data_IF_149494030211
#
_entry.id   IF_149494030211
#
_cell.length_a   1.000
_cell.length_b   1.000
_cell.length_c   1.000
_cell.angle_alpha   90.00
_cell.angle_beta   90.00
_cell.angle_gamma   90.00
#
_symmetry.space_group_name_H-M   'P 1'
#
loop_
_entity.id
_entity.type
_entity.pdbx_description
1 polymer ?
#
# COMPACT_ATOMS: atom_id res chain seq x y z
N UNK A 1 -48.62 27.76 -44.25
CA UNK A 1 -47.52 28.36 -44.06
C UNK A 1 -47.31 28.63 -42.23
N UNK A 2 -47.74 29.17 -42.20
CA UNK A 2 -47.39 30.20 -40.54
C UNK A 2 -47.65 29.09 -39.34
N UNK A 3 -48.71 27.80 -39.85
CA UNK A 3 -48.80 26.70 -38.64
C UNK A 3 -47.31 25.95 -38.21
N UNK A 4 -47.19 25.60 -39.67
CA UNK A 4 -45.51 24.69 -39.49
C UNK A 4 -44.58 25.19 -39.08
N UNK A 5 -44.60 26.62 -39.62
CA UNK A 5 -42.96 27.75 -38.61
C UNK A 5 -43.29 27.41 -37.08
N UNK A 6 -44.79 27.66 -36.87
CA UNK A 6 -44.46 27.41 -35.11
C UNK A 6 -44.73 26.04 -34.59
N UNK A 7 -45.21 25.27 -35.09
CA UNK A 7 -44.91 24.27 -34.59
C UNK A 7 -43.06 23.64 -34.80
N UNK A 8 -42.11 23.93 -35.82
CA UNK A 8 -40.88 24.03 -36.11
C UNK A 8 -39.83 24.78 -34.94
N UNK A 9 -40.31 25.79 -34.58
CA UNK A 9 -40.09 26.29 -33.19
C UNK A 9 -40.06 25.71 -32.17
N UNK A 10 -41.47 25.43 -32.14
CA UNK A 10 -41.85 25.00 -30.36
C UNK A 10 -41.05 23.68 -29.92
N UNK A 11 -41.03 22.70 -31.16
CA UNK A 11 -39.84 21.21 -31.22
C UNK A 11 -38.50 21.48 -31.25
N UNK A 12 -37.70 22.28 -31.32
CA UNK A 12 -36.73 23.12 -31.68
C UNK A 12 -36.16 23.80 -30.30
N UNK A 13 -36.78 24.64 -29.25
CA UNK A 13 -36.72 24.79 -28.10
C UNK A 13 -37.28 23.50 -27.57
N UNK A 14 -38.24 22.42 -27.59
CA UNK A 14 -38.26 21.55 -26.38
C UNK A 14 -36.80 20.96 -26.44
N UNK A 15 -35.92 20.37 -27.88
CA UNK A 15 -34.96 19.69 -27.78
C UNK A 15 -33.93 20.32 -27.32
N UNK A 16 -33.58 21.74 -27.50
CA UNK A 16 -32.69 22.67 -26.71
C UNK A 16 -32.82 22.38 -25.34
N UNK A 17 -34.21 23.09 -24.54
CA UNK A 17 -33.93 22.67 -23.19
C UNK A 17 -33.78 20.45 -23.08
N UNK A 18 -34.00 19.65 -23.40
CA UNK A 18 -33.73 18.05 -22.85
C UNK A 18 -31.90 18.06 -23.17
N UNK A 19 -31.62 19.31 -24.30
CA UNK A 19 -29.69 18.76 -24.54
C UNK A 19 -29.39 19.69 -23.57
N UNK A 20 -30.05 21.04 -23.02
CA UNK A 20 -29.74 21.77 -21.82
C UNK A 20 -29.17 21.08 -20.70
N UNK A 21 -30.86 20.17 -20.25
CA UNK A 21 -30.80 19.53 -19.02
C UNK A 21 -29.57 18.12 -19.37
N UNK A 22 -29.57 17.35 -20.47
CA UNK A 22 -28.70 16.40 -20.91
C UNK A 22 -27.04 16.85 -20.43
N UNK A 23 -26.93 18.09 -20.71
CA UNK A 23 -25.54 18.85 -20.96
C UNK A 23 -25.18 19.25 -19.31
N UNK A 24 -26.13 19.65 -18.82
CA UNK A 24 -25.81 20.13 -17.20
C UNK A 24 -26.01 19.10 -16.47
N UNK A 25 -26.66 17.88 -16.75
CA UNK A 25 -26.46 16.45 -16.18
C UNK A 25 -25.51 15.43 -15.94
N UNK A 26 -24.76 15.54 -17.20
CA UNK A 26 -23.35 14.56 -17.51
C UNK A 26 -22.02 15.54 -16.77
N UNK A 27 -22.35 17.12 -17.27
CA UNK A 27 -21.26 17.80 -16.41
C UNK A 27 -21.32 17.80 -15.17
N UNK A 28 -22.65 17.76 -14.07
CA UNK A 28 -22.13 17.38 -12.97
C UNK A 28 -21.75 16.16 -12.48
N UNK A 29 -22.72 15.62 -13.04
CA UNK A 29 -21.21 13.98 -12.41
C UNK A 29 -20.33 13.87 -12.75
N UNK A 30 -19.64 14.12 -14.01
CA UNK A 30 -18.26 14.26 -14.64
C UNK A 30 -17.62 14.85 -13.31
N UNK A 31 -17.62 16.34 -13.01
CA UNK A 31 -17.74 16.90 -11.71
C UNK A 31 -17.70 16.37 -10.39
N UNK A 32 -18.74 15.68 -10.15
CA UNK A 32 -18.49 14.80 -8.85
C UNK A 32 -17.18 13.82 -9.03
N UNK A 33 -17.32 12.63 -9.87
CA UNK A 33 -16.74 11.89 -10.05
C UNK A 33 -14.92 12.64 -10.09
N UNK A 34 -14.99 13.76 -10.80
CA UNK A 34 -13.66 14.75 -10.46
C UNK A 34 -13.13 14.91 -9.02
N UNK A 35 -14.17 15.57 -8.66
CA UNK A 35 -13.71 15.91 -7.60
C UNK A 35 -13.71 15.06 -6.33
N UNK A 36 -14.19 13.89 -6.34
CA UNK A 36 -14.45 12.39 -5.43
C UNK A 36 -12.64 11.55 -5.77
N UNK A 37 -12.35 11.52 -7.00
CA UNK A 37 -10.73 11.34 -7.38
C UNK A 37 -9.84 12.15 -6.95
N UNK A 38 -10.14 13.56 -6.98
CA UNK A 38 -8.92 14.50 -6.48
C UNK A 38 -8.87 14.18 -4.81
N UNK A 39 -9.89 14.28 -4.38
CA UNK A 39 -10.01 13.77 -2.58
C UNK A 39 -9.45 13.06 -2.21
N UNK A 40 -9.92 11.67 -3.31
CA UNK A 40 -8.99 10.05 -2.61
C UNK A 40 -7.45 10.43 -3.06
N UNK A 41 -7.26 11.06 -4.09
CA UNK A 41 -5.53 11.12 -4.50
C UNK A 41 -5.02 12.08 -3.63
N UNK A 42 -5.39 13.54 -3.06
CA UNK A 42 -5.28 13.67 -1.77
C UNK A 42 -5.24 13.03 -0.35
N UNK A 43 -5.78 12.02 -0.01
CA UNK A 43 -5.96 11.68 1.51
C UNK A 43 -4.70 10.65 1.14
N UNK A 44 -4.54 9.65 -0.02
CA UNK A 44 -3.52 8.82 -0.32
C UNK A 44 -2.24 9.29 -0.37
N UNK A 45 -1.67 10.34 -0.38
CA UNK A 45 -0.79 11.22 -0.27
C UNK A 45 -0.53 11.92 1.06
N UNK A 46 -1.39 11.91 1.44
CA UNK A 46 -1.56 12.50 2.87
C UNK A 46 -0.52 11.46 3.94
N UNK A 47 -1.77 10.07 3.66
CA UNK A 47 -1.20 8.84 4.32
C UNK A 47 -0.06 8.48 4.10
N UNK A 48 1.21 8.24 2.81
CA UNK A 48 1.70 8.20 2.24
C UNK A 48 3.31 9.42 2.50
N UNK A 49 3.06 10.08 2.92
CA UNK A 49 3.27 11.39 3.22
C UNK A 49 3.69 11.44 5.07
N UNK A 50 2.72 10.89 5.72
CA UNK A 50 3.11 10.70 7.27
C UNK A 50 3.27 9.10 7.40
N UNK A 51 3.84 8.26 6.36
CA UNK A 51 3.91 6.81 6.29
C UNK A 51 5.51 6.79 6.60
N UNK A 52 5.94 6.49 7.76
CA UNK A 52 7.70 6.22 7.78
C UNK A 52 8.26 5.27 8.26
N UNK A 53 8.50 4.07 8.03
CA UNK A 53 9.49 2.80 8.12
C UNK A 53 10.82 3.34 7.90
N UNK A 54 11.50 2.11 9.23
CA UNK A 54 13.00 1.95 9.35
C UNK A 54 13.40 0.97 9.66
N UNK A 55 14.08 0.35 8.73
CA UNK A 55 14.88 -1.53 9.53
C UNK A 55 15.94 -0.90 10.56
N UNK A 56 15.76 -1.12 11.68
CA UNK A 56 16.46 -0.67 12.94
C UNK A 56 17.24 -2.09 13.27
N UNK A 57 17.01 -2.98 13.57
CA UNK A 57 17.97 -4.16 13.81
C UNK A 57 18.13 -5.20 12.90
N UNK A 58 19.26 -6.16 12.55
CA UNK A 58 19.00 -7.44 11.71
C UNK A 58 20.00 -8.21 12.44
N UNK A 59 19.07 -9.16 12.67
CA UNK A 59 19.75 -10.77 13.21
C UNK A 59 19.82 -11.45 11.82
N UNK A 60 20.68 -12.41 12.22
CA UNK A 60 20.98 -13.44 11.50
C UNK A 60 20.75 -15.06 12.50
N UNK A 61 19.79 -15.40 12.00
CA UNK A 61 19.71 -16.35 13.31
C UNK A 61 20.22 -17.68 12.66
N UNK A 62 19.64 -18.37 11.50
CA UNK A 62 19.70 -19.78 10.88
C UNK A 62 19.70 -19.48 9.68
N UNK A 63 21.14 -19.58 9.03
CA UNK A 63 20.86 -19.77 7.31
C UNK A 63 20.01 -20.61 6.59
N UNK A 64 19.10 -20.09 5.55
CA UNK A 64 18.91 -18.47 4.88
C UNK A 64 17.88 -17.37 5.91
N UNK A 65 17.51 -18.04 7.08
CA UNK A 65 16.47 -17.02 7.73
C UNK A 65 17.17 -15.93 8.44
N UNK A 66 16.46 -14.57 7.82
CA UNK A 66 17.17 -13.59 8.53
C UNK A 66 15.97 -12.88 10.06
N UNK A 67 15.68 -12.13 10.65
CA UNK A 67 15.03 -11.70 11.49
C UNK A 67 16.10 -9.88 11.51
N UNK A 68 14.62 -9.18 10.88
CA UNK A 68 14.76 -7.80 11.21
C UNK A 68 13.64 -7.36 11.39
N UNK A 69 13.79 -6.06 12.63
CA UNK A 69 12.86 -5.18 13.13
C UNK A 69 12.73 -3.82 11.77
N UNK A 70 10.92 -4.09 11.96
CA UNK A 70 11.06 -2.80 11.61
C UNK A 70 10.52 -1.76 11.90
N UNK A 71 10.42 -0.60 12.69
CA UNK A 71 9.92 0.60 13.75
C UNK A 71 9.10 1.40 12.27
N UNK A 72 8.10 1.55 13.41
CA UNK A 72 7.24 3.05 12.67
C UNK A 72 7.81 4.20 13.10
N UNK A 73 8.59 4.89 12.48
CA UNK A 73 8.65 6.06 12.67
C UNK A 73 7.96 7.24 12.07
N UNK A 74 6.65 6.99 11.68
CA UNK A 74 5.79 8.03 10.65
C UNK A 74 4.47 8.02 12.22
N UNK A 75 3.47 8.79 11.30
CA UNK A 75 2.24 8.86 12.18
C UNK A 75 1.17 8.28 12.12
N UNK A 76 1.75 7.54 10.74
CA UNK A 76 0.17 6.52 10.57
C UNK A 76 -0.13 5.06 10.74
N UNK A 77 -1.34 4.68 11.78
CA UNK A 77 -0.72 3.28 11.65
C UNK A 77 -1.00 2.02 10.34
N UNK A 78 0.36 1.21 10.91
CA UNK A 78 0.03 -0.13 9.34
C UNK A 78 -0.26 -0.81 9.78
N UNK A 79 -1.47 -1.70 9.38
CA UNK A 79 -1.87 -2.92 9.85
C UNK A 79 -2.52 -3.37 8.51
N UNK A 80 -1.99 -3.35 7.46
CA UNK A 80 -1.71 -4.34 6.19
C UNK A 80 -0.35 -4.90 6.09
N UNK A 81 -0.43 -5.82 6.50
CA UNK A 81 1.02 -6.39 6.44
C UNK A 81 0.97 -7.43 5.30
N UNK A 82 -0.66 -7.60 5.10
CA UNK A 82 -0.49 -9.07 3.70
C UNK A 82 -0.21 -8.53 2.63
N UNK A 83 -0.29 -7.18 2.37
CA UNK A 83 -0.17 -6.22 1.25
C UNK A 83 1.56 -5.46 0.93
N UNK A 84 2.27 -6.17 2.09
CA UNK A 84 3.70 -5.60 2.37
C UNK A 84 4.26 -6.17 1.86
N UNK A 85 5.71 -5.95 1.26
CA UNK A 85 6.46 -6.76 0.43
C UNK A 85 7.66 -6.76 1.08
N UNK A 86 8.40 -8.08 0.81
CA UNK A 86 9.92 -7.73 1.83
C UNK A 86 10.66 -8.31 0.39
N UNK A 87 11.68 -7.74 0.01
CA UNK A 87 12.57 -7.83 -1.40
C UNK A 87 13.85 -8.44 -0.49
N UNK A 88 14.77 -9.00 -0.83
CA UNK A 88 15.81 -9.70 -0.60
C UNK A 88 16.67 -9.79 -1.66
N UNK A 89 17.84 -9.61 -1.66
CA UNK A 89 18.77 -9.75 -2.60
C UNK A 89 19.71 -10.37 -2.01
N UNK A 90 20.47 -11.81 -2.44
CA UNK A 90 21.21 -12.95 -2.11
C UNK A 90 22.71 -12.60 -2.79
N UNK A 91 23.44 -11.77 -2.33
CA UNK A 91 24.85 -11.73 -2.48
C UNK A 91 25.47 -13.05 -2.74
N UNK A 92 26.93 -13.07 -3.90
CA UNK A 92 27.22 -12.30 -4.73
C UNK A 92 26.21 -12.42 -6.30
N UNK A 93 25.60 -13.41 -6.60
CA UNK A 93 24.88 -13.83 -8.16
C UNK A 93 23.83 -14.37 -8.10
N UNK A 94 22.65 -13.45 -7.25
CA UNK A 94 21.43 -14.07 -7.32
C UNK A 94 20.49 -12.80 -7.96
N UNK A 95 19.13 -13.25 -8.95
CA UNK A 95 18.47 -12.49 -8.94
C UNK A 95 17.69 -11.75 -7.39
N UNK A 96 16.95 -10.94 -7.68
CA UNK A 96 16.02 -10.26 -6.29
C UNK A 96 14.66 -11.23 -5.81
N UNK A 97 14.54 -11.64 -4.45
CA UNK A 97 13.71 -12.67 -4.24
C UNK A 97 12.60 -11.81 -3.39
N UNK A 98 11.26 -12.05 -4.10
CA UNK A 98 10.31 -11.65 -3.40
C UNK A 98 9.48 -12.63 -2.23
N UNK A 99 9.70 -12.25 -1.28
CA UNK A 99 8.76 -12.61 -0.24
C UNK A 99 7.54 -12.34 0.27
N UNK A 100 6.16 -13.22 -0.33
CA UNK A 100 5.10 -12.97 0.34
C UNK A 100 4.56 -12.72 2.05
N UNK A 101 3.88 -12.60 2.28
CA UNK A 101 3.42 -12.29 3.72
C UNK A 101 2.74 -13.74 4.09
N UNK A 102 3.05 -14.51 4.83
CA UNK A 102 2.42 -15.68 5.72
C UNK A 102 2.37 -15.76 7.33
N UNK A 103 1.02 -15.58 7.51
CA UNK A 103 0.66 -15.34 8.73
C UNK A 103 0.07 -16.40 9.72
N UNK A 104 0.33 -17.69 9.14
CA UNK A 104 0.07 -19.05 9.71
C UNK A 104 1.30 -19.58 10.17
N UNK A 105 2.37 -19.67 9.63
CA UNK A 105 3.36 -20.32 10.08
C UNK A 105 4.72 -19.72 8.99
N UNK A 106 5.56 -19.23 10.18
CA UNK A 106 7.36 -19.18 10.14
C UNK A 106 7.64 -19.97 9.14
N UNK A 107 9.18 -19.65 8.68
CA UNK A 107 10.03 -20.38 8.14
C UNK A 107 9.65 -21.19 6.74
N UNK A 108 9.01 -20.78 5.83
CA UNK A 108 8.43 -21.19 5.04
C UNK A 108 9.15 -20.67 3.31
N UNK A 109 9.38 -21.09 2.87
CA UNK A 109 11.09 -20.99 1.61
C UNK A 109 9.72 -19.98 1.09
N UNK A 110 10.30 -18.75 0.43
CA UNK A 110 9.83 -17.35 0.05
C UNK A 110 8.39 -16.56 0.34
N UNK A 111 8.66 -16.76 1.75
CA UNK A 111 7.72 -15.81 2.22
C UNK A 111 8.41 -15.20 3.70
N UNK A 112 7.94 -14.29 3.91
CA UNK A 112 7.92 -13.84 5.24
C UNK A 112 6.59 -13.69 6.63
N UNK A 113 7.13 -13.87 7.81
CA UNK A 113 6.11 -13.88 8.84
C UNK A 113 6.39 -12.89 9.91
N UNK A 114 5.67 -12.73 10.55
CA UNK A 114 5.51 -12.56 12.35
C UNK A 114 6.15 -13.51 13.38
N UNK A 115 7.38 -13.64 13.68
CA UNK A 115 7.03 -14.91 15.11
C UNK A 115 6.57 -14.33 16.06
N UNK A 116 5.92 -15.66 16.48
CA UNK A 116 5.42 -15.67 17.27
C UNK A 116 5.86 -15.10 18.76
N UNK A 117 7.15 -15.49 19.09
CA UNK A 117 7.71 -14.92 20.13
C UNK A 117 8.42 -13.80 20.30
N UNK A 118 8.46 -13.16 19.07
CA UNK A 118 8.85 -11.34 18.78
C UNK A 118 7.89 -10.64 19.04
N UNK A 119 6.77 -10.96 18.06
CA UNK A 119 5.90 -10.33 17.46
C UNK A 119 5.58 -8.40 17.26
N UNK A 120 4.38 -7.86 18.01
CA UNK A 120 5.01 -6.30 17.75
C UNK A 120 5.03 -6.19 19.06
N UNK A 121 6.26 -5.57 19.05
CA UNK A 121 6.47 -4.67 20.64
C UNK A 121 5.29 -3.38 20.70
N UNK A 122 5.42 -3.44 22.44
CA UNK A 122 4.37 -2.48 23.28
C UNK A 122 2.84 -2.40 22.34
N UNK A 123 2.37 -3.47 21.59
CA UNK A 123 1.16 -3.76 20.70
C UNK A 123 -0.11 -3.48 22.06
N UNK A 124 -0.24 -2.74 22.25
CA UNK A 124 -1.28 -2.02 23.69
C UNK A 124 -3.04 -1.48 22.95
N UNK A 125 -2.95 -0.34 22.23
CA UNK A 125 -4.12 -0.10 21.76
C UNK A 125 -4.61 -0.45 20.38
N UNK A 126 -3.98 -0.82 19.45
CA UNK A 126 -4.18 -1.56 18.20
C UNK A 126 -3.72 -3.04 18.08
N UNK A 127 -4.16 -3.91 18.53
CA UNK A 127 -3.58 -5.31 18.67
C UNK A 127 -3.73 -5.72 17.13
N UNK A 128 -2.42 -6.32 16.52
CA UNK A 128 -2.40 -6.69 15.02
C UNK A 128 -2.13 -5.72 14.32
N UNK A 129 -1.58 -4.22 14.54
CA UNK A 129 -0.99 -3.01 13.83
C UNK A 129 0.22 -2.72 14.45
N UNK A 130 0.61 -1.81 13.51
CA UNK A 130 1.78 -0.97 13.85
C UNK A 130 1.60 0.44 14.07
N UNK A 131 1.44 0.70 15.15
CA UNK A 131 1.25 1.96 15.26
C UNK A 131 2.88 2.84 15.66
N UNK A 132 2.67 4.21 15.61
CA UNK A 132 3.76 5.58 15.88
C UNK A 132 4.33 5.00 17.21
N UNK A 133 6.19 4.77 16.52
CA UNK A 133 6.92 4.06 17.48
C UNK A 133 6.89 2.90 18.02
N UNK A 134 6.25 2.19 17.85
CA UNK A 134 6.04 0.36 17.94
C UNK A 134 7.30 -0.15 16.48
N UNK A 135 7.32 -0.84 16.88
CA UNK A 135 8.36 -2.32 16.40
C UNK A 135 7.88 -3.29 16.03
N UNK A 136 8.10 -3.92 14.98
CA UNK A 136 7.57 -5.39 14.69
C UNK A 136 8.86 -6.12 13.64
N UNK A 137 8.96 -7.38 14.10
CA UNK A 137 9.99 -8.36 13.89
C UNK A 137 9.16 -9.02 12.85
N UNK A 138 10.16 -9.04 11.57
CA UNK A 138 9.91 -9.90 10.79
C UNK A 138 11.07 -10.59 10.62
N UNK A 139 10.33 -12.22 10.08
CA UNK A 139 11.29 -13.50 10.04
C UNK A 139 11.11 -13.86 8.60
N UNK A 140 12.13 -12.88 7.57
CA UNK A 140 12.83 -13.44 6.26
C UNK A 140 12.98 -14.50 5.97
N UNK A 141 11.80 -15.30 5.31
CA UNK A 141 12.59 -16.95 4.80
C UNK A 141 12.91 -17.17 3.23
N UNK A 142 13.83 -16.37 2.69
CA UNK A 142 14.24 -16.43 1.55
C UNK A 142 14.34 -18.37 1.04
N UNK A 143 13.99 -18.44 -0.06
CA UNK A 143 14.32 -19.98 -0.89
C UNK A 143 15.81 -20.05 -1.29
N UNK A 144 16.36 -19.05 -1.44
CA UNK A 144 17.98 -19.41 -1.70
C UNK A 144 18.66 -19.72 0.05
N UNK A 145 19.55 -20.76 0.02
CA UNK A 145 20.58 -21.17 0.80
C UNK A 145 21.57 -20.03 1.21
N UNK A 146 21.32 -18.86 0.76
CA UNK A 146 22.64 -17.86 0.91
C UNK A 146 21.97 -16.82 1.68
N UNK A 147 22.38 -16.28 3.03
CA UNK A 147 22.52 -15.26 3.90
C UNK A 147 22.19 -14.07 2.50
N UNK A 148 20.86 -13.23 2.91
CA UNK A 148 20.92 -12.40 1.73
C UNK A 148 22.14 -10.75 2.19
N UNK A 149 22.39 -10.29 1.04
CA UNK A 149 23.27 -8.81 1.28
C UNK A 149 22.55 -7.67 1.57
N UNK A 150 21.30 -7.51 1.05
CA UNK A 150 20.21 -6.40 1.08
C UNK A 150 18.78 -7.00 1.65
N UNK A 151 18.38 -6.31 2.27
CA UNK A 151 16.92 -6.21 2.54
C UNK A 151 15.98 -4.95 2.35
N UNK A 152 14.71 -5.30 1.44
CA UNK A 152 14.36 -3.92 1.62
C UNK A 152 12.85 -4.36 1.72
N UNK A 153 12.17 -3.58 2.66
CA UNK A 153 10.89 -3.90 3.15
C UNK A 153 9.78 -2.49 2.43
N UNK A 154 8.72 -2.58 2.17
CA UNK A 154 7.68 -1.95 1.27
C UNK A 154 6.43 -2.06 1.57
N UNK A 155 6.25 -0.78 2.41
CA UNK A 155 4.66 -1.34 2.83
C UNK A 155 3.46 -0.99 2.03
N UNK A 156 2.20 -1.60 2.68
CA UNK A 156 1.07 -1.45 1.40
C UNK A 156 0.78 -0.14 0.92
N UNK A 157 1.11 1.04 1.16
CA UNK A 157 1.16 2.38 0.73
C UNK A 157 2.09 2.26 0.17
N UNK A 158 3.16 2.22 -0.20
CA UNK A 158 4.69 1.90 -1.13
C UNK A 158 5.80 2.75 -0.88
N UNK A 159 5.51 2.91 0.55
CA UNK A 159 6.87 3.77 1.47
C UNK A 159 7.72 2.33 1.55
N UNK A 160 9.26 2.55 1.54
CA UNK A 160 10.11 1.85 1.39
C UNK A 160 10.99 2.07 2.29
N UNK A 161 11.54 1.14 2.91
CA UNK A 161 13.12 0.99 4.07
C UNK A 161 13.87 -0.25 3.61
N UNK A 162 15.45 0.60 3.07
CA UNK A 162 16.16 -0.65 2.77
C UNK A 162 17.86 -0.95 3.72
N UNK A 163 17.92 -1.98 3.69
CA UNK A 163 19.04 -1.78 4.90
C UNK A 163 20.34 -2.98 4.42
N UNK A 164 21.43 -2.48 4.03
CA UNK A 164 22.54 -3.57 3.36
C UNK A 164 22.67 -4.86 5.08
N UNK A 165 22.67 -6.08 4.60
CA UNK A 165 23.24 -6.80 5.91
C UNK A 165 24.75 -7.25 6.44
N UNK A 166 24.90 -7.21 7.13
CA UNK A 166 26.67 -7.42 7.09
C UNK A 166 27.39 -9.28 6.80
#
# INVERSE_FOLDING_TARGET
>A
MAVAEIIGAAVGIMLLVIVAYLLVGSTLTSAEVVITAQKDMSLQQDIRLNTRVEVTDTNIDENPYVNISVTNTGTQVISDFAHMDVLVYPNPAGGYEHLTYNANTCKVAGTWCIPADLGIQNDYIHPGQLDPDEKVWIMASPASVTVPGLIQVTTSNGITASRMLP
#
